data_IF_416780464570
#
_entry.id   IF_416780464570
#
_cell.length_a   1.000
_cell.length_b   1.000
_cell.length_c   1.000
_cell.angle_alpha   90.00
_cell.angle_beta   90.00
_cell.angle_gamma   90.00
#
_symmetry.space_group_name_H-M   'P 1'
#
loop_
_entity.id
_entity.type
_entity.pdbx_description
1 polymer ?
#
# COMPACT_ATOMS: atom_id res chain seq x y z
N UNK A 1 -32.83 -33.11 -24.76
CA UNK A 1 -33.06 -31.67 -24.39
C UNK A 1 -31.85 -31.31 -23.52
N UNK A 2 -32.43 -32.38 -22.10
CA UNK A 2 -31.53 -31.34 -21.00
C UNK A 2 -30.24 -32.29 -20.99
N UNK A 3 -29.36 -32.99 -21.48
CA UNK A 3 -28.11 -33.12 -21.84
C UNK A 3 -27.22 -32.26 -22.54
N UNK A 4 -28.08 -31.50 -23.59
CA UNK A 4 -27.55 -30.38 -24.33
C UNK A 4 -27.24 -29.21 -23.07
N UNK A 5 -28.33 -28.85 -22.67
CA UNK A 5 -28.19 -27.64 -21.52
C UNK A 5 -26.76 -27.89 -20.92
N UNK A 6 -26.55 -29.14 -20.31
CA UNK A 6 -25.39 -29.11 -19.24
C UNK A 6 -23.84 -29.00 -19.65
N UNK A 7 -23.83 -29.02 -21.31
CA UNK A 7 -22.71 -29.39 -22.04
C UNK A 7 -22.23 -27.57 -22.52
N UNK A 8 -23.81 -27.24 -22.35
CA UNK A 8 -23.23 -25.60 -23.07
C UNK A 8 -23.26 -25.13 -21.33
N UNK A 9 -23.87 -24.69 -20.18
CA UNK A 9 -23.11 -24.42 -19.16
C UNK A 9 -21.60 -24.55 -18.53
N UNK A 10 -20.97 -25.86 -18.98
CA UNK A 10 -19.60 -25.94 -18.73
C UNK A 10 -18.71 -25.22 -19.34
N UNK A 11 -19.61 -24.99 -20.71
CA UNK A 11 -18.27 -23.87 -21.45
C UNK A 11 -18.47 -22.46 -21.27
N UNK A 12 -19.47 -21.98 -20.69
CA UNK A 12 -19.27 -20.72 -20.02
C UNK A 12 -18.60 -20.42 -18.88
N UNK A 13 -18.23 -21.15 -17.92
CA UNK A 13 -17.48 -20.82 -16.83
C UNK A 13 -15.83 -21.28 -17.14
N UNK A 14 -15.44 -21.32 -18.56
CA UNK A 14 -13.91 -21.01 -18.85
C UNK A 14 -13.26 -19.75 -19.53
N UNK A 15 -14.71 -18.59 -19.20
CA UNK A 15 -14.14 -17.37 -19.61
C UNK A 15 -13.55 -16.14 -18.25
N UNK A 16 -13.61 -16.68 -17.27
CA UNK A 16 -12.95 -15.71 -16.24
C UNK A 16 -11.56 -16.17 -15.48
N UNK A 17 -10.60 -16.97 -16.39
CA UNK A 17 -9.61 -17.80 -15.22
C UNK A 17 -8.89 -16.19 -15.70
N UNK A 18 -8.92 -15.59 -14.65
CA UNK A 18 -7.86 -14.95 -14.30
C UNK A 18 -6.84 -15.97 -13.39
N UNK A 19 -5.73 -16.60 -14.19
CA UNK A 19 -4.75 -17.21 -13.88
C UNK A 19 -4.01 -16.37 -12.91
N UNK A 20 -4.03 -16.46 -11.95
CA UNK A 20 -3.05 -15.95 -10.97
C UNK A 20 -1.81 -16.98 -11.14
N UNK A 21 -0.56 -16.33 -12.13
CA UNK A 21 0.66 -16.58 -12.50
C UNK A 21 1.45 -17.21 -11.13
N UNK A 22 1.97 -17.85 -10.16
CA UNK A 22 2.50 -18.10 -9.27
C UNK A 22 3.65 -16.65 -9.08
N UNK A 23 4.03 -16.50 -10.24
CA UNK A 23 5.09 -14.78 -10.55
C UNK A 23 4.31 -14.07 -9.47
N UNK A 24 2.76 -14.00 -10.07
CA UNK A 24 2.22 -12.65 -9.36
C UNK A 24 1.73 -12.71 -8.18
N UNK A 25 2.00 -14.09 -7.35
CA UNK A 25 1.73 -14.14 -5.96
C UNK A 25 3.56 -13.78 -5.34
N UNK A 26 3.85 -14.32 -5.75
CA UNK A 26 5.23 -13.89 -5.43
C UNK A 26 5.28 -12.17 -5.14
N UNK A 27 5.54 -11.98 -6.59
CA UNK A 27 5.68 -10.25 -6.80
C UNK A 27 4.87 -9.50 -5.41
N UNK A 28 3.12 -10.46 -5.88
CA UNK A 28 2.21 -9.44 -4.75
C UNK A 28 2.75 -9.18 -3.56
N UNK A 29 3.63 -10.76 -2.47
CA UNK A 29 3.69 -10.80 -1.04
C UNK A 29 5.26 -9.75 -1.12
N UNK A 30 5.66 -9.85 -2.15
CA UNK A 30 6.82 -8.87 -2.33
C UNK A 30 6.56 -7.22 -1.74
N UNK A 31 5.18 -6.39 -2.73
CA UNK A 31 5.07 -5.60 -2.50
C UNK A 31 3.75 -5.23 -1.07
N UNK A 32 2.97 -6.28 -0.83
CA UNK A 32 2.60 -6.38 0.65
C UNK A 32 3.80 -6.34 1.88
N UNK A 33 4.70 -7.10 1.67
CA UNK A 33 5.87 -6.64 2.48
C UNK A 33 6.72 -4.91 2.67
N UNK A 34 6.51 -4.75 1.15
CA UNK A 34 7.16 -3.33 0.93
C UNK A 34 6.44 -2.14 1.72
N UNK A 35 4.74 -2.85 1.67
CA UNK A 35 3.85 -1.62 2.62
C UNK A 35 4.38 -1.60 3.96
N UNK A 36 4.13 -3.16 4.65
CA UNK A 36 4.34 -3.24 5.79
C UNK A 36 5.56 -2.86 6.40
N UNK A 37 6.90 -2.75 5.49
CA UNK A 37 7.91 -2.23 6.26
C UNK A 37 7.89 -0.64 6.39
N UNK A 38 7.20 -0.13 5.24
CA UNK A 38 7.06 1.06 5.29
C UNK A 38 5.80 2.07 6.17
N UNK A 39 4.77 1.20 6.48
CA UNK A 39 4.00 1.58 7.55
C UNK A 39 4.79 1.20 9.37
N UNK A 40 4.73 0.09 9.39
CA UNK A 40 5.74 0.02 10.68
C UNK A 40 7.51 1.54 10.65
N UNK A 41 7.63 1.70 9.60
CA UNK A 41 8.65 3.12 10.35
C UNK A 41 7.78 4.08 10.29
N UNK A 42 6.88 4.02 9.79
CA UNK A 42 5.55 5.20 9.89
C UNK A 42 5.29 5.34 11.18
N UNK A 43 4.83 4.53 11.44
CA UNK A 43 4.08 4.90 12.97
C UNK A 43 5.61 4.63 13.94
N UNK A 44 6.38 4.13 13.55
CA UNK A 44 7.53 4.52 15.03
C UNK A 44 7.93 5.45 14.90
N UNK A 45 8.33 6.46 13.79
CA UNK A 45 8.58 7.61 13.76
C UNK A 45 7.10 8.38 14.38
N UNK A 46 6.84 8.73 13.96
CA UNK A 46 5.53 9.34 14.11
C UNK A 46 5.05 9.02 16.09
N UNK A 47 5.35 7.53 16.15
CA UNK A 47 5.46 7.28 17.93
C UNK A 47 6.42 8.73 18.63
N UNK A 48 7.48 8.99 18.03
CA UNK A 48 8.75 9.22 18.64
C UNK A 48 8.60 10.95 19.01
N UNK A 49 7.38 11.54 17.84
CA UNK A 49 7.13 12.99 17.81
C UNK A 49 5.91 12.78 18.38
N UNK A 50 5.32 12.19 18.99
CA UNK A 50 3.41 12.29 19.46
C UNK A 50 3.01 13.19 20.50
N UNK A 51 3.98 13.75 21.57
CA UNK A 51 4.06 14.65 22.19
C UNK A 51 4.30 16.11 21.42
N UNK A 52 4.73 16.25 20.79
CA UNK A 52 5.25 17.77 20.08
C UNK A 52 3.98 18.60 19.67
N UNK A 53 4.13 19.58 20.38
CA UNK A 53 2.97 20.72 20.26
C UNK A 53 2.93 21.67 18.50
N UNK A 54 3.81 20.67 17.49
CA UNK A 54 4.24 21.29 16.02
C UNK A 54 2.94 20.88 15.78
N UNK A 55 2.58 21.32 14.27
CA UNK A 55 1.33 21.33 13.63
C UNK A 55 1.55 19.90 13.02
N UNK A 56 0.35 18.96 12.72
CA UNK A 56 0.37 17.70 12.64
C UNK A 56 0.77 17.40 10.97
N UNK A 57 0.72 18.52 10.04
CA UNK A 57 0.90 17.97 8.87
C UNK A 57 2.42 18.29 8.78
N UNK A 58 3.21 19.48 9.42
CA UNK A 58 4.10 19.72 9.38
C UNK A 58 5.33 17.87 9.83
N UNK A 59 4.48 17.72 10.73
CA UNK A 59 4.99 16.40 11.19
C UNK A 59 5.13 15.27 10.27
N UNK A 60 3.73 15.06 9.95
CA UNK A 60 3.63 14.02 9.11
C UNK A 60 4.43 14.17 8.20
N UNK A 61 4.29 15.36 7.31
CA UNK A 61 5.24 15.70 6.12
C UNK A 61 7.01 14.74 6.53
N UNK A 62 7.73 15.33 8.14
CA UNK A 62 8.53 15.14 8.28
C UNK A 62 8.95 13.49 8.56
N UNK A 63 7.61 12.90 9.10
CA UNK A 63 7.80 11.70 9.33
C UNK A 63 8.03 10.72 8.11
N UNK A 64 7.10 11.16 6.86
CA UNK A 64 7.23 10.60 5.65
C UNK A 64 8.82 10.86 4.83
N UNK A 65 9.56 12.13 5.26
CA UNK A 65 10.59 12.51 4.85
C UNK A 65 11.72 11.08 5.43
N UNK A 66 11.22 11.22 6.99
CA UNK A 66 12.07 10.13 7.48
C UNK A 66 12.20 8.40 7.19
N UNK A 67 10.85 8.47 6.39
CA UNK A 67 10.98 7.09 5.76
C UNK A 67 10.63 7.05 4.75
N UNK A 68 11.38 7.65 3.70
CA UNK A 68 11.83 7.84 2.38
C UNK A 68 12.20 6.72 1.93
N UNK A 69 13.03 6.23 2.76
CA UNK A 69 13.61 4.67 2.34
C UNK A 69 13.32 3.68 1.79
N UNK A 70 12.01 3.12 2.71
CA UNK A 70 11.14 2.25 2.67
C UNK A 70 10.09 2.71 1.89
N UNK A 71 9.50 4.32 1.28
CA UNK A 71 8.91 4.30 0.34
C UNK A 71 9.18 4.13 -1.10
N UNK A 72 10.88 4.33 -1.10
CA UNK A 72 11.40 4.15 -2.45
C UNK A 72 11.57 2.70 -2.81
N UNK A 73 11.90 1.90 -1.79
CA UNK A 73 11.62 0.16 -1.75
C UNK A 73 10.45 -0.20 -2.25
N UNK A 74 9.20 0.63 -1.66
CA UNK A 74 8.24 0.34 -2.36
C UNK A 74 7.22 0.97 -3.61
N UNK A 75 8.19 1.85 -3.78
CA UNK A 75 8.18 2.22 -5.39
C UNK A 75 8.85 1.69 -6.30
N UNK A 76 9.87 0.84 -5.78
CA UNK A 76 10.30 -0.40 -6.79
C UNK A 76 9.78 -1.37 -7.14
N UNK A 77 9.22 -1.44 -5.57
CA UNK A 77 8.30 -2.94 -5.52
C UNK A 77 7.15 -3.13 -6.69
N UNK A 78 6.68 -1.77 -6.52
CA UNK A 78 5.47 -1.66 -7.10
C UNK A 78 5.45 -1.62 -8.54
N UNK A 79 6.71 -0.98 -9.01
CA UNK A 79 6.40 -0.73 -10.37
C UNK A 79 7.88 -0.50 -11.51
N UNK A 80 7.55 -1.78 -11.97
CA UNK A 80 8.96 -2.05 -12.82
C UNK A 80 8.80 -0.85 -13.87
N UNK A 81 7.96 -0.10 -14.28
CA UNK A 81 8.02 0.25 -15.30
C UNK A 81 8.44 1.69 -15.37
N UNK A 82 8.72 1.95 -14.17
CA UNK A 82 8.87 3.75 -13.54
C UNK A 82 8.19 5.01 -14.04
N UNK A 83 7.16 4.52 -14.34
CA UNK A 83 6.13 5.30 -13.97
C UNK A 83 6.10 6.42 -12.89
N UNK A 84 6.52 8.01 -13.38
CA UNK A 84 6.64 8.43 -12.08
C UNK A 84 5.41 9.17 -11.51
N UNK A 85 4.11 8.62 -12.15
CA UNK A 85 3.15 8.77 -11.36
C UNK A 85 2.59 7.86 -10.11
N UNK A 86 2.97 6.30 -10.48
CA UNK A 86 2.96 5.85 -9.57
C UNK A 86 4.05 6.13 -8.19
N UNK A 87 5.07 6.65 -8.48
CA UNK A 87 6.15 7.17 -7.88
C UNK A 87 5.62 8.20 -6.93
N UNK A 88 4.82 9.56 -7.59
CA UNK A 88 4.32 10.32 -7.19
C UNK A 88 2.89 9.89 -6.11
N UNK A 89 1.68 9.31 -6.58
CA UNK A 89 1.08 8.39 -5.70
C UNK A 89 1.74 7.61 -4.85
N UNK A 90 2.60 7.16 -4.90
CA UNK A 90 2.94 6.19 -3.31
C UNK A 90 3.63 7.16 -2.39
N UNK A 91 3.94 8.68 -3.04
CA UNK A 91 4.48 9.20 -2.07
C UNK A 91 4.03 10.57 -1.22
N UNK A 92 2.50 10.48 -1.84
CA UNK A 92 1.60 11.22 -1.23
C UNK A 92 0.70 10.20 -0.21
N UNK A 93 0.51 8.69 -1.12
CA UNK A 93 -0.14 7.92 0.40
C UNK A 93 0.69 7.84 1.62
N UNK A 94 1.78 7.91 1.29
CA UNK A 94 2.90 7.67 2.75
C UNK A 94 2.88 9.24 3.33
N UNK A 95 2.57 10.01 3.07
CA UNK A 95 1.89 11.55 3.58
C UNK A 95 0.95 11.36 4.04
N UNK A 96 0.19 11.00 3.65
CA UNK A 96 -1.15 10.85 4.60
C UNK A 96 -1.13 9.58 5.30
N UNK A 97 -0.57 8.93 5.02
CA UNK A 97 -0.54 7.83 6.86
C UNK A 97 0.54 8.29 7.28
N UNK A 98 1.38 8.98 7.48
CA UNK A 98 2.20 9.52 8.38
C UNK A 98 1.37 10.40 8.71
N UNK A 99 0.35 11.39 7.92
CA UNK A 99 -0.81 11.81 9.41
C UNK A 99 -1.06 11.12 10.03
N UNK A 100 -1.70 10.12 9.48
CA UNK A 100 -2.52 8.88 10.04
C UNK A 100 -2.21 8.79 11.51
N UNK A 101 -0.76 8.22 11.63
CA UNK A 101 0.22 7.87 12.27
C UNK A 101 0.70 8.86 13.88
N UNK A 102 0.39 10.06 13.10
CA UNK A 102 0.76 11.35 14.02
C UNK A 102 -0.60 11.34 14.91
N UNK A 103 -1.90 12.00 14.25
CA UNK A 103 -2.83 11.87 15.30
C UNK A 103 -3.38 10.69 16.06
N UNK A 104 -3.32 9.35 15.22
CA UNK A 104 -2.86 8.15 16.03
C UNK A 104 -1.93 8.53 17.64
N UNK A 105 -1.05 8.78 17.11
CA UNK A 105 -0.06 9.23 18.33
C UNK A 105 -0.16 10.41 19.59
N UNK A 106 -0.99 10.89 18.62
CA UNK A 106 -1.78 12.20 19.96
C UNK A 106 -2.71 11.68 20.36
N UNK A 107 -3.37 10.47 20.23
CA UNK A 107 -4.95 9.94 20.95
C UNK A 107 -5.60 10.67 20.66
N UNK A 108 -5.70 11.19 19.15
CA UNK A 108 -6.85 11.65 18.29
C UNK A 108 -7.46 10.08 17.20
N UNK A 109 -8.97 9.93 17.18
CA UNK A 109 -9.56 9.10 16.58
C UNK A 109 -9.69 9.70 15.19
N UNK A 110 -9.02 9.43 14.04
CA UNK A 110 -9.36 8.86 12.89
C UNK A 110 -10.80 8.33 12.58
N UNK A 111 -11.11 8.98 11.66
CA UNK A 111 -12.39 8.07 11.39
C UNK A 111 -12.42 7.53 9.92
#
# INVERSE_FOLDING_TARGET
MRIVLVLVLLLLTACEGSFVRAGNLGRKVGIDKSYEARDACLARNAAADGVSSEDPATLAHAVALSCSAETDQLIAASDYSGDARVAASIRQDSEFRAMKYVMQARGQKIF
#
